data_IF_591157312050
#
_entry.id   IF_591157312050
#
_cell.length_a   1.000
_cell.length_b   1.000
_cell.length_c   1.000
_cell.angle_alpha   90.00
_cell.angle_beta   90.00
_cell.angle_gamma   90.00
#
_symmetry.space_group_name_H-M   'P 1'
#
loop_
_entity.id
_entity.type
_entity.pdbx_description
1 polymer ?
#
# COMPACT_ATOMS: atom_id res chain seq x y z
N UNK A 1 47.09 33.73 11.93
CA UNK A 1 47.09 32.41 12.30
C UNK A 1 46.00 32.34 12.51
N UNK A 2 45.10 32.15 11.32
CA UNK A 2 43.70 32.10 11.02
C UNK A 2 42.69 30.81 11.24
N UNK A 3 41.59 30.80 10.73
CA UNK A 3 40.44 30.30 11.44
C UNK A 3 39.48 29.09 11.20
N UNK A 4 38.30 29.07 11.47
CA UNK A 4 37.23 28.20 11.13
C UNK A 4 37.05 28.19 9.72
N UNK A 5 36.07 26.76 9.37
CA UNK A 5 35.20 27.24 8.35
C UNK A 5 34.74 25.54 8.33
N UNK A 6 33.33 25.30 8.77
CA UNK A 6 32.03 25.72 7.78
C UNK A 6 31.14 24.23 7.43
N UNK A 7 30.21 24.21 8.41
CA UNK A 7 29.21 22.83 7.90
C UNK A 7 28.35 23.67 7.07
N UNK A 8 28.18 23.28 5.57
CA UNK A 8 27.57 24.43 5.09
C UNK A 8 26.74 23.35 4.12
N UNK A 9 25.39 24.25 5.10
CA UNK A 9 23.78 24.48 4.19
C UNK A 9 23.95 25.04 3.03
N UNK A 10 23.10 24.85 1.88
CA UNK A 10 22.80 25.62 1.30
C UNK A 10 21.48 25.47 1.03
N UNK A 11 20.67 26.92 0.52
CA UNK A 11 18.68 27.04 0.67
C UNK A 11 17.99 27.09 -0.77
N UNK A 12 16.78 27.29 -0.74
CA UNK A 12 15.82 26.82 -1.71
C UNK A 12 15.59 28.55 -2.29
N UNK A 13 15.44 28.93 -3.51
CA UNK A 13 14.34 29.81 -4.23
C UNK A 13 13.78 28.86 -5.16
N UNK A 14 12.48 28.86 -5.84
CA UNK A 14 11.60 30.06 -5.69
C UNK A 14 11.50 30.09 -7.25
N UNK A 15 9.68 29.83 -7.25
CA UNK A 15 9.08 30.78 -8.75
C UNK A 15 9.70 29.91 -10.31
N UNK A 16 8.77 29.98 -11.36
CA UNK A 16 7.87 30.26 -11.73
C UNK A 16 6.67 29.22 -13.00
N UNK A 17 5.40 29.03 -12.17
CA UNK A 17 4.42 30.01 -13.44
C UNK A 17 4.46 29.34 -14.95
N UNK A 18 4.21 28.86 -15.56
CA UNK A 18 2.81 29.11 -16.15
C UNK A 18 2.47 29.08 -17.68
N UNK A 19 1.68 28.61 -18.34
CA UNK A 19 0.78 28.53 -19.62
C UNK A 19 1.86 28.55 -20.93
N UNK A 20 0.72 28.39 -21.94
CA UNK A 20 0.20 26.87 -22.14
C UNK A 20 0.03 26.83 -23.46
N UNK A 21 -0.66 25.69 -24.20
CA UNK A 21 -0.81 25.38 -26.03
C UNK A 21 -1.46 25.84 -26.37
N UNK A 22 -1.11 26.79 -27.98
CA UNK A 22 -1.73 26.78 -28.66
C UNK A 22 -1.35 25.83 -30.61
N UNK A 23 -2.12 26.07 -31.21
CA UNK A 23 -1.74 24.92 -32.88
C UNK A 23 -1.46 24.35 -33.39
N UNK A 24 -3.12 23.66 -34.23
CA UNK A 24 -3.43 22.84 -35.32
C UNK A 24 -2.57 23.54 -36.04
N UNK A 25 -2.35 22.63 -36.91
CA UNK A 25 -2.09 22.70 -38.29
C UNK A 25 -2.06 21.44 -38.92
N UNK A 26 -3.08 20.77 -40.00
CA UNK A 26 -3.15 19.52 -40.81
C UNK A 26 -2.70 20.08 -42.14
N UNK A 27 -1.94 18.98 -43.11
CA UNK A 27 -2.62 18.39 -44.60
C UNK A 27 -1.82 17.63 -45.10
N UNK A 28 -2.85 16.55 -45.44
CA UNK A 28 -2.43 15.91 -46.59
C UNK A 28 -1.19 14.76 -47.00
N UNK A 29 -1.22 13.33 -46.63
CA UNK A 29 -1.42 12.67 -47.52
C UNK A 29 -0.07 11.73 -48.56
N UNK A 30 0.50 11.10 -47.78
CA UNK A 30 0.98 9.97 -48.78
C UNK A 30 1.03 8.31 -48.02
N UNK A 31 0.53 7.45 -48.98
CA UNK A 31 0.60 5.93 -48.66
C UNK A 31 2.05 5.05 -48.23
N UNK A 32 1.98 4.31 -46.97
CA UNK A 32 2.32 3.17 -47.30
C UNK A 32 2.22 1.95 -46.19
N UNK A 33 2.05 1.20 -45.55
CA UNK A 33 2.15 0.15 -44.89
C UNK A 33 2.58 0.28 -43.62
N UNK A 34 2.19 -0.55 -42.44
CA UNK A 34 2.58 -0.24 -40.83
C UNK A 34 3.62 -0.63 -40.44
N UNK A 35 4.70 0.16 -39.74
CA UNK A 35 5.01 -0.23 -38.82
C UNK A 35 4.57 0.31 -37.12
N UNK A 36 4.53 -0.68 -36.18
CA UNK A 36 3.93 -0.48 -35.07
C UNK A 36 4.59 0.53 -34.37
N UNK A 37 4.07 1.15 -33.66
CA UNK A 37 4.73 2.41 -32.21
C UNK A 37 5.48 1.60 -31.01
N UNK A 38 6.94 2.15 -30.70
CA UNK A 38 7.10 1.59 -29.72
C UNK A 38 6.98 2.95 -29.01
N UNK A 39 5.69 2.26 -27.77
CA UNK A 39 5.38 3.35 -26.29
C UNK A 39 6.91 3.38 -25.54
N UNK A 40 7.21 4.91 -25.40
CA UNK A 40 7.79 5.73 -24.66
C UNK A 40 7.78 5.19 -23.31
N UNK A 41 8.43 4.45 -22.86
CA UNK A 41 8.58 4.64 -21.02
C UNK A 41 9.63 5.75 -20.70
N UNK A 42 9.11 6.37 -20.37
CA UNK A 42 9.60 7.52 -19.00
C UNK A 42 10.60 6.94 -18.35
N UNK A 43 11.62 6.84 -18.38
CA UNK A 43 12.48 7.14 -17.05
C UNK A 43 12.47 7.85 -16.10
N UNK A 44 12.57 7.99 -14.69
CA UNK A 44 13.22 8.53 -13.67
C UNK A 44 14.51 8.01 -13.40
N UNK A 45 14.77 9.06 -12.84
CA UNK A 45 16.16 9.60 -13.01
C UNK A 45 17.15 9.24 -11.79
N UNK A 46 18.15 8.03 -12.42
CA UNK A 46 19.64 8.07 -11.53
C UNK A 46 20.42 7.69 -12.54
N UNK A 47 21.41 8.11 -13.19
CA UNK A 47 22.41 7.95 -13.26
C UNK A 47 22.90 7.52 -14.69
N UNK A 48 23.13 8.00 -15.94
CA UNK A 48 23.81 7.44 -16.66
C UNK A 48 25.23 7.25 -16.43
N UNK A 49 25.68 6.20 -17.00
CA UNK A 49 27.34 5.52 -17.15
C UNK A 49 28.05 5.79 -18.21
N UNK A 50 28.41 6.49 -18.73
CA UNK A 50 29.21 6.62 -20.11
C UNK A 50 29.29 5.65 -20.80
N UNK A 51 29.25 5.47 -22.28
CA UNK A 51 29.28 4.43 -23.50
C UNK A 51 30.48 4.04 -22.79
N UNK A 52 30.91 2.97 -23.32
CA UNK A 52 32.00 1.86 -23.62
C UNK A 52 32.92 2.27 -24.59
N UNK A 53 34.19 2.82 -24.69
CA UNK A 53 35.06 2.91 -26.24
C UNK A 53 34.99 1.83 -26.93
N UNK A 54 34.98 2.45 -27.75
CA UNK A 54 35.10 1.23 -29.36
C UNK A 54 35.99 0.73 -29.57
N UNK A 55 35.80 -0.61 -29.58
CA UNK A 55 37.14 -1.11 -29.97
C UNK A 55 38.22 -0.82 -31.27
N UNK A 56 39.02 -0.29 -30.70
CA UNK A 56 40.16 -0.33 -31.30
C UNK A 56 41.52 -2.18 -30.99
N UNK A 57 42.02 -2.23 -31.96
CA UNK A 57 42.84 -3.46 -32.25
C UNK A 57 44.06 -3.11 -31.77
N UNK A 58 44.10 -3.48 -30.40
CA UNK A 58 44.91 -4.53 -29.85
C UNK A 58 44.92 -5.44 -28.26
N UNK A 59 44.10 -6.50 -28.36
CA UNK A 59 43.60 -7.32 -27.98
C UNK A 59 44.84 -8.26 -27.94
N UNK A 60 46.05 -8.00 -26.97
CA UNK A 60 46.81 -9.09 -26.44
C UNK A 60 46.50 -10.39 -26.42
N UNK A 61 46.68 -11.92 -26.42
CA UNK A 61 46.48 -12.70 -26.63
C UNK A 61 45.21 -13.18 -25.20
N UNK A 62 45.59 -11.94 -23.90
CA UNK A 62 44.42 -12.04 -22.93
C UNK A 62 42.99 -11.21 -22.94
N UNK A 63 42.60 -10.92 -24.24
CA UNK A 63 40.99 -10.13 -24.72
C UNK A 63 39.94 -10.53 -24.29
N UNK A 64 39.63 -11.59 -24.17
CA UNK A 64 38.63 -12.13 -23.95
C UNK A 64 38.35 -12.95 -22.25
N UNK A 65 37.12 -12.05 -21.35
CA UNK A 65 37.37 -12.31 -19.96
C UNK A 65 36.60 -13.57 -19.44
N UNK A 66 37.61 -14.61 -20.00
CA UNK A 66 37.47 -15.83 -19.84
C UNK A 66 39.15 -16.09 -18.71
N UNK A 67 38.58 -15.78 -17.17
CA UNK A 67 39.57 -16.06 -16.07
C UNK A 67 40.25 -17.42 -16.72
N UNK A 68 41.15 -17.52 -17.46
CA UNK A 68 42.72 -18.44 -17.20
C UNK A 68 42.86 -18.25 -15.98
N UNK A 69 43.02 -19.39 -15.69
CA UNK A 69 43.54 -19.27 -13.66
C UNK A 69 44.94 -19.23 -13.37
N UNK A 70 44.84 -18.52 -12.33
CA UNK A 70 46.08 -18.00 -12.01
C UNK A 70 47.45 -16.91 -12.78
N UNK A 71 46.53 -16.36 -14.02
CA UNK A 71 47.08 -15.58 -14.44
C UNK A 71 46.38 -13.97 -14.28
N UNK A 72 47.35 -13.07 -14.19
CA UNK A 72 46.68 -11.32 -14.57
C UNK A 72 47.27 -10.92 -15.55
N UNK A 73 46.58 -9.89 -16.08
CA UNK A 73 46.87 -9.14 -17.33
C UNK A 73 47.57 -8.17 -16.67
N UNK A 74 49.42 -8.13 -17.15
CA UNK A 74 50.24 -6.85 -16.81
C UNK A 74 49.58 -5.26 -17.49
N UNK A 75 50.28 -4.46 -16.75
CA UNK A 75 49.72 -3.40 -17.33
C UNK A 75 50.39 -3.08 -18.98
N UNK A 76 51.14 -3.79 -19.45
CA UNK A 76 51.50 -4.15 -20.85
C UNK A 76 50.55 -5.13 -21.89
N UNK A 77 49.87 -5.46 -21.08
CA UNK A 77 48.66 -6.26 -21.75
C UNK A 77 48.93 -7.82 -22.54
N UNK A 78 50.07 -8.19 -21.53
CA UNK A 78 50.88 -9.74 -21.54
C UNK A 78 50.47 -10.31 -20.16
N UNK A 79 49.55 -11.70 -20.25
CA UNK A 79 49.15 -12.91 -19.38
C UNK A 79 50.69 -13.29 -17.91
N UNK A 80 50.48 -12.39 -17.24
CA UNK A 80 51.71 -13.00 -16.52
C UNK A 80 50.97 -13.71 -14.88
N UNK A 81 51.72 -14.75 -14.75
CA UNK A 81 51.59 -15.47 -13.44
C UNK A 81 51.15 -14.59 -12.18
N UNK A 82 49.82 -14.60 -12.09
CA UNK A 82 49.47 -14.00 -10.57
C UNK A 82 50.20 -14.44 -9.48
N UNK A 83 50.85 -13.46 -8.42
CA UNK A 83 50.84 -14.39 -7.17
C UNK A 83 49.97 -14.59 -5.85
N UNK A 84 49.13 -15.98 -6.67
CA UNK A 84 47.43 -16.22 -6.40
C UNK A 84 48.09 -17.03 -4.95
N UNK A 85 47.78 -16.70 -3.84
CA UNK A 85 47.83 -17.70 -2.72
C UNK A 85 46.92 -18.31 -2.65
N UNK A 86 46.73 -20.02 -2.80
CA UNK A 86 45.81 -20.71 -2.67
C UNK A 86 44.88 -20.67 -1.17
N UNK A 87 43.57 -20.68 -1.11
CA UNK A 87 42.92 -20.31 0.15
C UNK A 87 42.13 -21.83 0.67
N UNK A 88 42.06 -22.39 1.12
CA UNK A 88 42.06 -23.99 1.88
C UNK A 88 41.48 -24.19 3.21
N UNK A 89 41.71 -22.73 3.61
CA UNK A 89 41.25 -22.64 5.26
C UNK A 89 39.37 -22.81 5.63
N UNK A 90 39.73 -24.35 6.17
CA UNK A 90 38.43 -24.68 7.17
C UNK A 90 37.87 -25.66 5.69
N UNK A 91 38.52 -26.07 4.28
CA UNK A 91 38.23 -27.09 3.27
C UNK A 91 38.59 -27.82 2.80
N UNK A 92 37.91 -29.30 2.77
CA UNK A 92 38.86 -30.19 2.60
C UNK A 92 38.77 -30.93 0.93
N UNK A 93 37.85 -29.87 0.19
CA UNK A 93 37.60 -30.13 -1.28
C UNK A 93 37.38 -29.07 -1.71
N UNK A 94 37.41 -28.89 -2.82
CA UNK A 94 36.75 -27.91 -4.21
C UNK A 94 37.53 -26.77 -4.63
N UNK A 95 37.34 -25.88 -4.93
CA UNK A 95 38.45 -24.77 -5.78
C UNK A 95 39.18 -24.22 -4.68
N UNK A 96 40.61 -23.69 -5.14
CA UNK A 96 41.35 -22.79 -4.21
C UNK A 96 41.34 -21.79 -4.14
N UNK A 97 40.43 -21.03 -5.14
CA UNK A 97 40.50 -19.40 -5.30
C UNK A 97 41.25 -19.04 -6.68
N UNK A 98 42.83 -20.37 -6.82
CA UNK A 98 43.67 -20.01 -7.73
C UNK A 98 43.87 -20.92 -8.35
N UNK A 99 42.63 -21.59 -9.03
CA UNK A 99 42.41 -22.65 -10.11
C UNK A 99 43.21 -24.15 -10.10
N UNK A 100 43.93 -24.20 -8.19
CA UNK A 100 44.11 -25.63 -8.11
C UNK A 100 42.68 -25.84 -6.75
N UNK A 101 42.83 -27.09 -6.32
CA UNK A 101 41.98 -27.38 -5.29
C UNK A 101 42.69 -28.17 -3.71
N UNK A 102 41.61 -27.50 -2.91
CA UNK A 102 41.88 -27.99 -1.68
C UNK A 102 41.92 -29.48 -1.09
N UNK A 103 41.24 -30.23 -2.17
CA UNK A 103 41.53 -31.39 -2.03
C UNK A 103 40.04 -32.18 -3.05
N UNK A 104 40.39 -33.98 -2.44
CA UNK A 104 38.93 -34.57 -3.11
C UNK A 104 38.82 -35.65 -2.36
N UNK A 105 37.23 -35.51 -2.90
CA UNK A 105 36.79 -36.50 -1.67
C UNK A 105 37.39 -38.07 -2.14
N UNK A 106 37.16 -38.84 -1.18
CA UNK A 106 37.60 -40.04 -1.16
C UNK A 106 36.18 -41.18 -1.22
N UNK A 107 36.60 -42.08 -1.99
CA UNK A 107 35.17 -42.94 -1.94
C UNK A 107 33.93 -42.50 -2.90
N UNK A 108 32.68 -42.33 -2.35
CA UNK A 108 31.44 -41.91 -3.32
C UNK A 108 30.86 -40.21 -2.92
N UNK A 109 31.88 -39.78 -2.21
CA UNK A 109 31.63 -38.26 -1.53
C UNK A 109 32.13 -37.72 -2.60
N UNK A 110 30.96 -36.52 -2.37
CA UNK A 110 30.96 -35.36 -3.13
C UNK A 110 31.42 -34.02 -2.31
N UNK A 111 32.24 -33.44 -3.09
CA UNK A 111 32.29 -32.17 -2.10
C UNK A 111 30.98 -31.02 -2.94
N UNK A 112 30.53 -30.65 -1.32
CA UNK A 112 29.45 -29.63 -1.45
C UNK A 112 30.27 -28.27 -1.33
N UNK A 113 29.85 -27.60 -2.62
CA UNK A 113 30.79 -26.44 -3.00
C UNK A 113 30.73 -24.91 -2.25
N UNK A 114 29.32 -25.15 -1.16
CA UNK A 114 28.97 -24.23 -0.33
C UNK A 114 30.04 -24.25 1.36
N UNK A 115 30.12 -25.31 1.55
CA UNK A 115 30.94 -25.45 2.78
C UNK A 115 32.51 -25.67 2.44
N UNK A 116 32.83 -26.84 1.54
CA UNK A 116 33.99 -26.97 0.72
C UNK A 116 34.69 -28.10 1.88
N UNK A 117 33.73 -29.07 2.00
CA UNK A 117 33.85 -30.11 2.97
C UNK A 117 33.22 -31.32 2.19
N UNK A 118 34.33 -32.55 2.11
CA UNK A 118 33.25 -33.60 1.58
C UNK A 118 31.57 -34.02 2.34
N UNK A 119 31.17 -34.46 1.69
CA UNK A 119 29.84 -35.31 2.71
C UNK A 119 29.13 -36.56 1.61
N UNK A 120 28.68 -37.23 2.00
CA UNK A 120 28.55 -38.06 1.21
C UNK A 120 26.63 -38.14 1.14
N UNK A 121 26.45 -38.22 -0.55
CA UNK A 121 25.08 -38.12 -0.89
C UNK A 121 24.13 -38.82 -0.25
N UNK A 122 22.93 -38.57 0.43
CA UNK A 122 22.05 -39.49 0.62
C UNK A 122 20.59 -39.28 -0.28
N UNK A 123 20.35 -40.29 -0.77
CA UNK A 123 19.10 -40.49 -1.79
C UNK A 123 18.22 -41.57 -1.48
N UNK A 124 18.69 -42.28 0.05
CA UNK A 124 17.39 -43.25 0.30
C UNK A 124 15.96 -42.96 0.26
N UNK A 125 15.16 -43.52 -0.15
CA UNK A 125 13.60 -43.13 -0.14
C UNK A 125 13.32 -42.22 -1.34
N UNK A 126 14.57 -41.77 -2.04
CA UNK A 126 13.95 -40.45 -2.68
C UNK A 126 14.02 -40.45 -4.16
N UNK A 127 13.31 -40.38 -4.95
CA UNK A 127 13.44 -40.38 -6.39
C UNK A 127 13.71 -39.46 -6.95
N UNK A 128 13.65 -38.00 -6.26
CA UNK A 128 13.94 -36.59 -6.31
C UNK A 128 14.42 -35.89 -5.71
N UNK A 129 14.92 -34.53 -5.69
CA UNK A 129 14.66 -33.50 -4.93
C UNK A 129 16.59 -33.68 -4.53
N UNK A 130 16.69 -32.38 -3.55
CA UNK A 130 18.75 -32.46 -2.63
C UNK A 130 19.04 -33.70 -2.15
N UNK A 131 20.36 -34.00 -2.04
CA UNK A 131 20.97 -35.39 -1.76
C UNK A 131 21.56 -34.33 -0.33
N UNK A 132 21.42 -34.03 0.07
CA UNK A 132 21.87 -32.79 1.42
C UNK A 132 23.33 -32.52 1.56
N UNK A 133 23.81 -32.68 0.25
CA UNK A 133 25.38 -32.52 -0.35
C UNK A 133 25.68 -31.13 -1.56
N UNK A 134 24.21 -30.46 -1.57
CA UNK A 134 24.15 -29.38 -3.04
C UNK A 134 24.35 -30.34 -4.21
N UNK A 135 24.40 -31.66 -4.21
CA UNK A 135 23.83 -32.54 -5.87
C UNK A 135 22.30 -32.96 -5.29
N UNK A 136 21.54 -33.55 -6.33
CA UNK A 136 20.25 -34.22 -6.85
C UNK A 136 20.09 -35.40 -6.95
N UNK A 137 18.90 -36.49 -5.99
CA UNK A 137 18.59 -37.64 -6.27
C UNK A 137 18.20 -37.48 -6.86
N UNK A 138 18.42 -38.32 -8.64
CA UNK A 138 17.73 -38.25 -10.06
C UNK A 138 16.91 -36.77 -10.23
N UNK A 139 16.04 -37.20 -11.26
CA UNK A 139 15.30 -36.04 -11.65
C UNK A 139 13.56 -36.33 -12.35
N UNK A 140 12.68 -35.73 -12.15
CA UNK A 140 10.68 -36.75 -12.47
C UNK A 140 10.78 -36.87 -14.11
N UNK A 141 10.28 -37.75 -14.35
CA UNK A 141 9.86 -38.25 -15.71
C UNK A 141 9.01 -36.80 -15.98
N UNK A 142 8.36 -36.86 -17.42
CA UNK A 142 7.67 -35.62 -18.08
C UNK A 142 6.10 -35.37 -17.40
N UNK A 143 6.35 -34.02 -17.17
CA UNK A 143 5.03 -33.91 -16.38
C UNK A 143 4.37 -34.28 -14.97
N UNK A 144 5.81 -34.44 -14.04
CA UNK A 144 5.82 -34.77 -12.74
C UNK A 144 6.61 -32.99 -12.38
N UNK A 145 6.42 -33.03 -11.01
CA UNK A 145 7.55 -32.19 -10.61
C UNK A 145 7.48 -32.64 -8.74
N UNK A 146 9.04 -32.20 -8.65
CA UNK A 146 9.94 -32.80 -7.35
C UNK A 146 9.37 -32.06 -6.54
N UNK A 147 8.23 -33.04 -5.54
CA UNK A 147 8.07 -32.07 -3.75
C UNK A 147 9.33 -32.70 -3.02
N UNK A 148 10.40 -31.53 -2.96
CA UNK A 148 11.72 -31.66 -2.45
C UNK A 148 11.48 -32.05 -1.03
N UNK A 149 10.15 -32.22 -0.39
CA UNK A 149 10.52 -32.30 1.14
C UNK A 149 10.09 -33.92 1.07
N UNK A 150 9.34 -34.81 0.11
CA UNK A 150 8.99 -35.84 0.16
C UNK A 150 9.84 -36.59 -0.74
N UNK A 151 10.74 -35.66 -0.93
CA UNK A 151 11.69 -36.70 -1.84
C UNK A 151 10.75 -37.46 -3.42
N UNK A 152 9.85 -37.07 -3.85
CA UNK A 152 9.29 -37.96 -4.57
C UNK A 152 8.42 -36.78 -6.06
N UNK A 153 8.60 -37.58 -7.08
CA UNK A 153 7.68 -37.12 -8.28
C UNK A 153 6.22 -37.02 -7.93
N UNK A 154 5.79 -36.15 -7.60
CA UNK A 154 4.07 -36.05 -7.90
C UNK A 154 3.75 -34.83 -9.14
N UNK A 155 2.48 -35.27 -9.71
CA UNK A 155 1.93 -34.65 -11.26
C UNK A 155 1.79 -32.98 -10.50
N UNK A 156 2.13 -32.58 -11.89
CA UNK A 156 2.06 -31.36 -11.96
C UNK A 156 0.59 -30.94 -11.28
N UNK A 157 0.56 -30.27 -10.09
CA UNK A 157 -0.91 -29.69 -9.57
C UNK A 157 -1.44 -28.48 -10.40
N UNK A 158 -2.39 -29.09 -11.02
CA UNK A 158 -3.03 -27.99 -11.99
C UNK A 158 -3.75 -26.90 -11.28
N UNK A 159 -3.70 -26.01 -11.19
CA UNK A 159 -4.30 -24.77 -10.23
C UNK A 159 -5.94 -24.73 -10.82
N UNK A 160 -6.58 -24.74 -9.51
CA UNK A 160 -8.40 -24.95 -10.02
C UNK A 160 -8.82 -23.39 -9.92
N UNK A 161 -9.20 -23.09 -11.20
CA UNK A 161 -8.98 -21.56 -10.94
C UNK A 161 -11.29 -21.19 -12.34
N UNK A 162 -11.46 -22.83 -12.41
CA UNK A 162 -12.51 -22.11 -13.55
C UNK A 162 -13.34 -21.97 -12.94
N UNK A 163 -13.84 -20.74 -13.08
CA UNK A 163 -15.27 -20.28 -12.55
C UNK A 163 -14.63 -18.94 -11.71
N UNK A 164 -13.06 -18.86 -10.72
CA UNK A 164 -13.04 -17.86 -9.52
C UNK A 164 -12.61 -16.83 -10.33
N UNK A 165 -12.49 -15.84 -9.61
CA UNK A 165 -11.50 -14.49 -9.73
C UNK A 165 -10.36 -14.05 -8.45
N UNK A 166 -10.72 -15.39 -7.27
CA UNK A 166 -9.99 -14.75 -6.15
C UNK A 166 -10.39 -16.17 -5.12
N UNK A 167 -9.39 -16.36 -4.13
CA UNK A 167 -9.15 -17.37 -3.35
C UNK A 167 -7.93 -18.85 -4.14
N UNK A 168 -7.90 -19.52 -2.94
CA UNK A 168 -7.28 -20.46 -2.97
C UNK A 168 -7.21 -21.67 -4.22
N UNK A 169 -6.28 -21.74 -4.94
CA UNK A 169 -6.72 -22.58 -6.45
C UNK A 169 -6.28 -23.94 -6.11
N UNK A 170 -6.37 -24.37 -4.80
CA UNK A 170 -6.22 -25.75 -4.46
C UNK A 170 -4.77 -26.47 -4.94
N UNK A 171 -3.64 -25.75 -4.96
CA UNK A 171 -2.59 -26.01 -5.60
C UNK A 171 -1.42 -25.38 -4.83
N UNK A 172 -1.30 -26.11 -3.75
CA UNK A 172 0.26 -25.26 -2.49
C UNK A 172 -0.14 -23.94 -2.19
N UNK A 173 0.38 -23.05 -2.11
CA UNK A 173 0.27 -21.62 -1.42
C UNK A 173 -0.57 -20.76 -2.86
N UNK A 174 -0.75 -21.25 -3.73
CA UNK A 174 -1.07 -20.32 -5.02
C UNK A 174 -2.71 -19.60 -4.81
N UNK A 175 -3.10 -18.51 -5.45
CA UNK A 175 -4.53 -18.41 -5.05
C UNK A 175 -4.68 -18.09 -7.05
N UNK A 176 -6.51 -18.28 -7.23
CA UNK A 176 -6.62 -18.01 -8.51
C UNK A 176 -6.82 -16.26 -8.89
N UNK A 177 -6.08 -15.47 -7.97
CA UNK A 177 -6.64 -13.98 -8.03
C UNK A 177 -6.67 -13.36 -6.97
N UNK A 178 -7.00 -11.97 -6.81
CA UNK A 178 -7.33 -11.21 -6.02
C UNK A 178 -7.95 -9.86 -6.04
N UNK A 179 -9.11 -9.68 -4.95
CA UNK A 179 -9.98 -8.75 -5.12
C UNK A 179 -9.33 -7.29 -5.08
N UNK A 180 -9.70 -6.64 -6.14
CA UNK A 180 -9.63 -5.00 -5.75
C UNK A 180 -9.95 -4.52 -4.32
N UNK A 181 -9.38 -3.21 -4.49
CA UNK A 181 -9.72 -2.69 -2.83
C UNK A 181 -10.67 -2.38 -2.60
N UNK A 182 -11.39 -3.01 -1.43
CA UNK A 182 -13.11 -2.65 -1.37
C UNK A 182 -13.31 -4.01 -1.89
N UNK A 183 -13.04 -4.97 -1.86
CA UNK A 183 -13.76 -5.84 -2.50
C UNK A 183 -13.57 -7.20 -1.71
N UNK A 184 -14.53 -7.92 -0.70
CA UNK A 184 -13.97 -9.01 -0.32
C UNK A 184 -13.71 -10.82 -1.10
N UNK A 185 -13.21 -11.30 -1.11
CA UNK A 185 -13.50 -12.77 -1.83
C UNK A 185 -14.65 -13.80 -1.36
N UNK A 186 -15.48 -13.87 -2.04
CA UNK A 186 -16.48 -14.73 -1.66
C UNK A 186 -16.43 -16.28 -1.38
N UNK A 187 -16.92 -17.53 -0.64
CA UNK A 187 -16.69 -18.56 -0.41
C UNK A 187 -16.66 -19.37 -2.11
N UNK A 188 -17.24 -18.76 -2.67
CA UNK A 188 -17.42 -19.14 -4.24
C UNK A 188 -16.57 -18.56 -5.32
N UNK A 189 -15.62 -18.41 -4.45
CA UNK A 189 -14.27 -17.69 -5.51
C UNK A 189 -14.73 -16.48 -6.50
N UNK A 190 -15.68 -15.54 -6.41
CA UNK A 190 -15.88 -14.31 -6.72
C UNK A 190 -15.73 -13.18 -5.97
N UNK A 191 -15.22 -11.88 -6.11
CA UNK A 191 -15.34 -11.20 -6.20
C UNK A 191 -16.09 -10.30 -6.11
N UNK A 192 -16.82 -10.08 -4.57
CA UNK A 192 -17.39 -9.18 -4.22
C UNK A 192 -17.63 -8.24 -3.38
N UNK A 193 -18.37 -6.79 -3.90
CA UNK A 193 -18.10 -5.62 -2.70
C UNK A 193 -17.99 -6.26 -1.44
N UNK A 194 -17.07 -5.82 -0.79
CA UNK A 194 -16.71 -5.90 0.73
C UNK A 194 -18.00 -5.70 1.57
N UNK A 195 -18.31 -4.36 1.60
CA UNK A 195 -19.58 -3.58 2.04
C UNK A 195 -21.01 -4.56 1.57
N UNK A 196 -21.74 -5.25 2.86
CA UNK A 196 -22.76 -5.31 2.45
C UNK A 196 -24.10 -5.20 3.18
N UNK A 197 -23.46 -3.49 4.18
CA UNK A 197 -24.76 -2.99 5.47
C UNK A 197 -24.56 -2.14 4.84
N UNK A 198 -25.89 -1.35 4.97
CA UNK A 198 -26.00 0.41 4.25
C UNK A 198 -26.58 0.88 5.53
N UNK A 199 -26.60 2.35 5.64
CA UNK A 199 -26.65 3.24 7.15
C UNK A 199 -27.66 2.34 7.63
N UNK A 200 -27.04 2.31 9.08
CA UNK A 200 -28.25 1.54 10.06
C UNK A 200 -28.34 -0.06 9.97
N UNK A 201 -27.78 -0.65 9.03
CA UNK A 201 -27.49 -1.71 9.48
C UNK A 201 -26.75 -2.39 10.17
N UNK A 202 -26.60 -3.92 11.19
CA UNK A 202 -25.72 -4.68 11.57
C UNK A 202 -24.14 -4.35 11.17
N UNK A 203 -22.75 -4.43 11.63
CA UNK A 203 -22.43 -4.55 10.98
C UNK A 203 -20.69 -4.93 12.05
N UNK A 204 -19.82 -5.35 11.51
CA UNK A 204 -18.75 -5.87 12.13
C UNK A 204 -17.27 -5.15 12.09
N UNK A 205 -16.89 -5.02 11.09
CA UNK A 205 -15.93 -3.82 10.72
C UNK A 205 -16.69 -2.73 9.52
N UNK A 206 -15.45 -1.31 9.46
CA UNK A 206 -16.19 -0.77 8.65
C UNK A 206 -15.90 -1.09 7.14
N UNK A 207 -15.24 -1.99 7.15
CA UNK A 207 -15.37 -2.67 5.41
C UNK A 207 -16.42 -2.94 5.22
N UNK A 208 -17.21 -3.43 6.21
CA UNK A 208 -18.81 -4.15 5.94
C UNK A 208 -20.02 -2.92 5.53
N UNK A 209 -19.70 -1.71 5.60
CA UNK A 209 -20.58 -0.55 5.68
C UNK A 209 -20.19 0.33 4.23
N UNK A 210 -21.31 0.02 3.19
CA UNK A 210 -21.77 0.72 1.96
C UNK A 210 -21.51 2.38 2.04
N UNK A 211 -20.40 2.90 1.16
CA UNK A 211 -20.83 4.08 0.89
C UNK A 211 -22.58 4.28 0.33
N UNK A 212 -22.84 5.07 1.20
CA UNK A 212 -24.39 6.13 0.79
C UNK A 212 -24.16 7.23 0.49
N UNK A 213 -24.61 7.67 -0.94
CA UNK A 213 -24.38 8.75 -1.92
C UNK A 213 -23.35 9.71 -1.60
N UNK A 214 -22.09 8.91 -1.61
CA UNK A 214 -20.93 9.32 -1.70
C UNK A 214 -20.03 9.96 -0.31
N UNK A 215 -20.72 9.46 0.58
CA UNK A 215 -20.75 9.57 2.10
C UNK A 215 -19.82 8.25 2.56
N UNK A 216 -18.50 8.67 2.97
CA UNK A 216 -17.99 7.47 3.74
C UNK A 216 -18.78 7.21 4.70
N UNK A 217 -19.13 5.52 5.14
CA UNK A 217 -19.66 5.69 6.53
C UNK A 217 -18.52 3.87 7.34
N UNK A 218 -19.20 3.85 8.36
CA UNK A 218 -18.23 3.32 9.03
C UNK A 218 -19.11 2.67 10.18
N UNK A 219 -18.28 1.45 10.93
CA UNK A 219 -19.00 0.57 12.02
C UNK A 219 -18.98 1.22 13.25
N UNK A 220 -20.13 1.70 13.88
CA UNK A 220 -19.84 2.48 14.69
C UNK A 220 -20.61 1.58 16.13
N UNK A 221 -20.52 1.21 17.36
CA UNK A 221 -21.14 0.85 18.76
C UNK A 221 -21.91 2.20 18.92
N UNK A 222 -23.59 2.01 18.85
CA UNK A 222 -24.02 2.72 19.58
C UNK A 222 -24.55 2.36 21.30
N UNK A 223 -24.53 2.47 21.98
CA UNK A 223 -24.77 2.10 23.35
C UNK A 223 -26.61 1.67 23.15
N UNK A 224 -26.88 0.74 23.58
CA UNK A 224 -28.82 0.18 23.21
C UNK A 224 -28.64 -0.21 21.84
N UNK A 225 -28.21 0.05 21.03
CA UNK A 225 -28.77 -0.32 19.77
C UNK A 225 -27.47 -1.41 18.78
N UNK A 226 -26.46 -1.79 19.63
CA UNK A 226 -24.80 -2.21 19.12
C UNK A 226 -24.64 -1.56 18.33
N UNK A 227 -23.72 -2.71 17.16
CA UNK A 227 -22.71 -2.23 16.07
C UNK A 227 -23.70 -1.44 14.77
N UNK A 228 -23.70 -0.35 14.34
CA UNK A 228 -24.55 -0.36 12.91
C UNK A 228 -23.43 0.52 12.37
N UNK A 229 -23.57 0.85 11.52
CA UNK A 229 -23.16 1.15 9.66
C UNK A 229 -23.73 3.03 10.04
N UNK A 230 -22.92 3.79 9.65
CA UNK A 230 -23.34 5.18 10.33
C UNK A 230 -22.28 6.20 9.56
N UNK A 231 -22.78 7.36 8.89
CA UNK A 231 -21.81 7.90 7.94
C UNK A 231 -20.85 8.57 9.11
N UNK A 232 -19.65 8.94 8.34
CA UNK A 232 -18.61 9.63 9.00
C UNK A 232 -19.25 11.02 8.91
N UNK A 233 -18.24 11.87 9.98
CA UNK A 233 -18.39 13.27 9.83
C UNK A 233 -17.57 14.25 10.20
N UNK A 234 -17.52 15.70 9.62
CA UNK A 234 -16.43 16.73 10.44
C UNK A 234 -17.28 17.51 11.73
N UNK A 235 -18.28 17.44 11.00
CA UNK A 235 -19.16 18.42 11.72
C UNK A 235 -20.67 17.73 12.14
N UNK A 236 -20.99 18.40 13.51
CA UNK A 236 -22.13 18.21 13.71
C UNK A 236 -23.42 18.43 12.60
N UNK A 237 -23.48 19.48 11.71
CA UNK A 237 -24.41 19.84 10.14
C UNK A 237 -24.52 18.37 9.42
N UNK A 238 -23.00 17.58 9.42
CA UNK A 238 -23.25 16.48 8.38
C UNK A 238 -23.99 15.42 9.03
N UNK A 239 -24.54 15.23 10.48
CA UNK A 239 -24.80 14.32 11.08
C UNK A 239 -26.59 14.55 10.96
N UNK A 240 -27.52 13.57 10.05
CA UNK A 240 -29.04 14.43 10.63
C UNK A 240 -29.44 13.91 11.97
N UNK A 241 -28.70 13.32 12.87
CA UNK A 241 -28.62 13.60 14.05
C UNK A 241 -28.29 14.90 14.61
N UNK A 242 -27.44 15.58 14.28
CA UNK A 242 -26.94 16.35 15.05
C UNK A 242 -25.42 16.51 15.66
N UNK A 243 -25.47 14.90 15.90
CA UNK A 243 -24.14 14.64 16.82
C UNK A 243 -23.12 14.04 15.36
N UNK A 244 -22.04 14.34 15.36
CA UNK A 244 -20.25 13.86 14.97
C UNK A 244 -19.08 14.08 16.24
N UNK A 245 -19.50 12.66 16.79
CA UNK A 245 -18.93 12.41 17.88
C UNK A 245 -17.48 11.46 17.43
N UNK A 246 -16.66 12.20 18.16
CA UNK A 246 -15.21 11.45 17.96
C UNK A 246 -15.51 9.51 18.62
N UNK A 247 -14.86 9.41 17.88
CA UNK A 247 -14.53 7.77 18.24
C UNK A 247 -12.90 7.29 18.52
N UNK A 248 -13.04 6.12 19.05
CA UNK A 248 -11.63 5.91 20.40
C UNK A 248 -10.59 6.32 19.37
N UNK A 249 -10.46 5.79 18.06
CA UNK A 249 -9.34 5.64 16.94
C UNK A 249 -9.55 7.46 16.35
N UNK A 250 -9.79 7.84 17.36
CA UNK A 250 -9.55 9.45 16.68
C UNK A 250 -10.29 10.20 15.78
N UNK A 251 -11.06 9.36 14.91
CA UNK A 251 -12.28 9.51 13.95
C UNK A 251 -13.21 10.10 14.28
N UNK A 252 -14.18 10.33 13.38
CA UNK A 252 -15.65 10.93 13.45
C UNK A 252 -16.48 10.53 13.08
N UNK A 253 -17.70 10.40 13.81
CA UNK A 253 -19.62 9.56 12.98
C UNK A 253 -20.33 9.99 13.43
N UNK A 254 -21.32 9.93 12.40
CA UNK A 254 -22.56 10.16 12.95
C UNK A 254 -23.27 9.25 14.58
N UNK A 255 -23.27 9.93 15.41
CA UNK A 255 -23.96 9.11 16.49
C UNK A 255 -25.24 9.38 17.04
N UNK A 256 -26.23 9.34 17.99
CA UNK A 256 -27.12 9.30 18.52
C UNK A 256 -27.13 10.70 19.50
N UNK A 257 -28.09 11.87 19.12
CA UNK A 257 -27.63 13.20 19.54
C UNK A 257 -26.89 13.08 21.44
N UNK A 258 -28.39 11.90 21.88
CA UNK A 258 -27.31 11.57 23.38
C UNK A 258 -26.12 11.36 23.64
N UNK A 259 -25.47 10.71 22.80
CA UNK A 259 -23.87 10.69 22.64
C UNK A 259 -23.46 11.84 22.59
N UNK A 260 -23.56 12.89 22.26
CA UNK A 260 -22.73 14.29 22.08
C UNK A 260 -22.78 14.84 23.79
N UNK A 261 -23.78 14.72 24.55
CA UNK A 261 -24.39 15.26 25.43
C UNK A 261 -23.60 14.82 26.95
N UNK A 262 -23.01 12.94 26.29
CA UNK A 262 -22.47 12.52 27.05
C UNK A 262 -20.96 12.06 27.14
N UNK A 263 -20.17 12.68 25.97
CA UNK A 263 -18.94 12.20 25.87
C UNK A 263 -18.48 13.95 25.82
N UNK A 264 -18.82 14.91 26.19
CA UNK A 264 -19.00 16.10 26.06
C UNK A 264 -17.89 16.63 24.74
N UNK A 265 -18.54 16.22 23.20
CA UNK A 265 -18.54 16.39 22.32
C UNK A 265 -19.42 17.86 21.93
N UNK A 266 -20.50 18.17 22.84
CA UNK A 266 -20.89 19.33 22.72
C UNK A 266 -21.04 19.69 24.56
N UNK A 267 -21.37 21.01 24.91
CA UNK A 267 -20.89 21.90 26.39
C UNK A 267 -22.00 22.54 26.83
N UNK A 268 -22.73 23.49 25.81
CA UNK A 268 -23.79 23.97 26.07
C UNK A 268 -25.26 23.11 25.53
N UNK A 269 -26.54 23.39 26.44
CA UNK A 269 -27.83 23.35 26.16
C UNK A 269 -28.42 24.35 25.31
N UNK A 270 -29.45 24.15 24.17
CA UNK A 270 -29.96 25.74 23.92
C UNK A 270 -30.10 26.61 25.02
N UNK A 271 -29.66 27.81 24.74
CA UNK A 271 -29.38 29.47 25.37
C UNK A 271 -28.17 28.82 25.95
N UNK A 272 -27.54 27.95 26.62
CA UNK A 272 -26.03 27.84 26.93
C UNK A 272 -25.01 28.89 26.25
N UNK A 273 -23.93 29.46 26.58
CA UNK A 273 -22.98 30.04 26.01
C UNK A 273 -21.75 28.74 24.82
N UNK A 274 -21.77 29.63 24.13
CA UNK A 274 -20.48 28.61 22.80
C UNK A 274 -19.99 29.74 21.77
N UNK A 275 -18.58 29.19 22.04
CA UNK A 275 -17.48 29.85 20.77
C UNK A 275 -18.41 28.85 19.33
N UNK A 276 -18.52 28.15 19.56
CA UNK A 276 -18.73 27.77 17.78
C UNK A 276 -20.28 26.34 18.13
N UNK A 277 -20.33 26.16 16.51
CA UNK A 277 -21.37 25.24 16.49
C UNK A 277 -21.30 23.92 17.21
N UNK A 278 -20.15 23.35 17.17
CA UNK A 278 -19.27 22.29 17.97
C UNK A 278 -20.42 22.01 19.59
N UNK A 279 -20.00 23.29 20.23
CA UNK A 279 -20.40 23.59 21.33
C UNK A 279 -21.70 23.42 21.91
N UNK A 280 -22.65 23.36 20.80
CA UNK A 280 -23.99 23.26 20.97
C UNK A 280 -24.54 21.69 21.02
N UNK A 281 -25.23 21.38 22.04
CA UNK A 281 -25.76 19.93 22.05
C UNK A 281 -27.13 20.07 21.70
N UNK A 282 -27.73 19.14 21.02
CA UNK A 282 -29.25 18.85 20.40
C UNK A 282 -30.07 19.08 21.43
N UNK A 283 -31.16 19.46 21.59
CA UNK A 283 -32.14 19.54 22.55
C UNK A 283 -33.03 18.35 23.12
N UNK A 284 -32.67 17.97 24.28
CA UNK A 284 -33.15 16.56 25.35
C UNK A 284 -34.90 16.77 25.07
N UNK A 285 -35.20 18.10 25.28
CA UNK A 285 -36.76 18.20 25.85
C UNK A 285 -37.75 18.39 24.80
N UNK A 286 -38.23 17.55 23.98
CA UNK A 286 -39.78 17.79 23.06
C UNK A 286 -39.38 18.45 21.70
N UNK A 287 -38.19 18.46 21.54
CA UNK A 287 -38.26 19.35 20.04
C UNK A 287 -36.95 18.28 19.43
N UNK A 288 -36.48 17.29 18.27
CA UNK A 288 -35.30 16.66 18.26
C UNK A 288 -34.27 17.69 17.22
N UNK A 289 -34.31 18.79 17.27
CA UNK A 289 -33.84 19.99 16.46
C UNK A 289 -32.17 19.92 16.66
N UNK A 290 -31.41 20.00 16.10
CA UNK A 290 -29.82 20.39 15.80
C UNK A 290 -29.91 21.73 16.19
N UNK A 291 -28.82 21.86 16.92
CA UNK A 291 -28.41 22.81 17.12
C UNK A 291 -27.48 23.69 16.71
N UNK A 292 -27.32 25.01 16.97
CA UNK A 292 -26.20 25.66 16.32
C UNK A 292 -25.75 27.15 17.06
N UNK A 293 -24.36 27.06 16.79
CA UNK A 293 -24.32 28.39 18.13
C UNK A 293 -24.09 29.54 17.26
N UNK A 294 -25.02 30.70 17.62
CA UNK A 294 -25.62 32.18 17.41
C UNK A 294 -25.25 33.20 17.83
N UNK A 295 -24.22 34.63 17.53
CA UNK A 295 -23.77 35.20 18.41
C UNK A 295 -24.48 36.62 17.74
N UNK A 296 -25.17 37.31 18.80
CA UNK A 296 -25.95 38.66 18.90
C UNK A 296 -24.48 39.59 19.31
N UNK A 297 -23.14 40.84 18.84
CA UNK A 297 -22.51 40.79 19.16
C UNK A 297 -21.44 39.93 19.79
N UNK A 298 -20.93 40.54 20.94
CA UNK A 298 -20.07 39.47 21.84
C UNK A 298 -20.48 38.79 22.22
N UNK A 299 -21.66 38.01 22.90
CA UNK A 299 -22.49 37.07 23.29
C UNK A 299 -23.22 35.84 22.24
N UNK A 300 -22.27 34.41 22.14
CA UNK A 300 -22.68 33.72 21.73
C UNK A 300 -23.46 32.43 22.85
N UNK A 301 -25.07 32.37 22.18
CA UNK A 301 -25.62 31.04 22.84
C UNK A 301 -26.13 29.90 21.62
N UNK A 302 -26.19 29.34 22.14
CA UNK A 302 -26.72 27.95 21.46
C UNK A 302 -28.30 27.93 21.18
N UNK A 303 -28.77 28.05 19.30
CA UNK A 303 -30.09 27.86 19.07
C UNK A 303 -30.48 26.92 18.03
N UNK A 304 -31.67 26.48 18.63
CA UNK A 304 -32.12 25.50 18.00
C UNK A 304 -32.21 25.89 16.16
N UNK A 305 -32.27 24.80 15.29
CA UNK A 305 -32.02 25.21 13.88
C UNK A 305 -33.84 25.28 13.71
N UNK A 306 -34.08 25.80 13.07
CA UNK A 306 -35.24 26.05 12.34
C UNK A 306 -35.76 25.88 10.55
N UNK A 307 -36.75 25.17 9.85
CA UNK A 307 -36.90 26.01 8.42
C UNK A 307 -37.86 27.05 7.87
N UNK A 308 -38.60 27.08 9.22
CA UNK A 308 -40.04 27.97 9.35
C UNK A 308 -39.96 28.37 10.73
N UNK A 309 -40.76 29.52 10.79
CA UNK A 309 -41.27 30.82 11.66
C UNK A 309 -42.01 29.63 12.88
N UNK A 310 -42.34 29.08 12.33
CA UNK A 310 -43.93 28.32 13.10
C UNK A 310 -42.78 27.34 14.12
N UNK A 311 -41.38 26.81 13.69
CA UNK A 311 -40.81 25.82 14.18
C UNK A 311 -40.09 26.37 15.60
N UNK A 312 -40.23 27.52 15.91
CA UNK A 312 -39.60 28.49 17.08
C UNK A 312 -40.50 28.74 17.65
N UNK A 313 -40.30 28.45 19.30
CA UNK A 313 -41.73 29.28 20.19
C UNK A 313 -42.06 30.53 20.07
N UNK A 314 -40.31 31.08 20.08
CA UNK A 314 -40.64 32.70 19.22
C UNK A 314 -41.24 33.10 18.64
N UNK A 315 -41.56 32.43 17.28
CA UNK A 315 -42.29 31.78 15.69
C UNK A 315 -41.02 32.76 15.11
N UNK A 316 -39.86 32.83 15.43
CA UNK A 316 -39.32 33.90 14.95
C UNK A 316 -37.87 33.08 14.47
N UNK A 317 -37.56 32.59 13.23
CA UNK A 317 -36.66 31.55 12.37
C UNK A 317 -35.27 32.18 11.49
N UNK A 318 -34.99 32.96 12.30
CA UNK A 318 -33.76 33.76 11.72
C UNK A 318 -32.64 33.55 10.42
N UNK A 319 -32.11 34.20 9.93
CA UNK A 319 -31.13 33.74 8.51
C UNK A 319 -29.41 34.00 9.28
N UNK A 320 -28.53 33.55 9.64
CA UNK A 320 -27.21 33.54 9.80
C UNK A 320 -26.59 34.16 8.52
N UNK A 321 -25.64 34.88 8.16
CA UNK A 321 -24.94 35.30 7.19
C UNK A 321 -24.34 33.49 5.92
N UNK A 322 -24.05 32.62 6.82
CA UNK A 322 -23.46 31.47 6.40
C UNK A 322 -25.02 30.61 5.60
N UNK A 323 -26.00 31.13 5.52
CA UNK A 323 -27.21 30.81 5.14
C UNK A 323 -27.99 29.76 6.09
N UNK A 324 -27.86 29.27 7.19
CA UNK A 324 -27.81 28.93 8.02
C UNK A 324 -29.22 28.97 9.15
N UNK A 325 -30.67 28.77 9.27
CA UNK A 325 -31.86 29.04 9.66
C UNK A 325 -31.49 29.04 11.78
N UNK A 326 -32.03 29.48 12.37
CA UNK A 326 -32.14 29.46 14.05
C UNK A 326 -32.89 29.96 14.28
N UNK A 327 -33.82 29.66 15.44
CA UNK A 327 -34.81 30.21 17.08
C UNK A 327 -34.33 31.33 17.06
N UNK A 328 -34.48 32.34 17.07
CA UNK A 328 -33.95 33.39 17.51
C UNK A 328 -35.09 34.48 18.52
N UNK A 329 -34.59 35.10 19.21
CA UNK A 329 -36.18 35.98 19.75
C UNK A 329 -36.88 36.84 18.75
N UNK A 330 -38.14 36.70 19.00
CA UNK A 330 -39.45 37.59 18.81
C UNK A 330 -39.15 38.67 17.12
N UNK A 331 -38.05 39.46 17.99
CA UNK A 331 -37.45 40.89 17.81
C UNK A 331 -36.08 40.67 17.18
N UNK A 332 -35.27 39.78 16.44
CA UNK A 332 -34.69 39.45 15.66
C UNK A 332 -35.47 38.83 13.96
N UNK A 333 -36.73 39.06 14.40
CA UNK A 333 -37.85 39.08 12.94
C UNK A 333 -38.36 40.24 13.09
#
# INVERSE_FOLDING_TARGET
>A
MGPDRVVGWCPGAVGARTAPPTGNDGAAGATDLPHRPRTAARRHPCGDNPPAPRRTAAAGPCGDRRERLGQACTAAGTCAASTCTPNCAGRSCGMDGCGGSCGSCSGTGSCNAMTGQCCTPNCDGRSCGPDGCGGVCGTCPGGLVCDSVRGSCTPTCTPTCAGRNCGPNNCGTGSCGSCLSGQACSPSGTCVSACFARVGDACTADADCCSDRGVTTRCVRLTGVGTVCTAACANNSDCVSGCCAPLNDGTRACNVALFCASNAACFSPVGGACSGDMDCCRETTGLQNPTACTCVGAACNCAALCSQHSDCASGCCARRSDGVRVCAAASAC
#
